data_IF_256288837181
#
_entry.id   IF_256288837181
#
_cell.length_a   1.000
_cell.length_b   1.000
_cell.length_c   1.000
_cell.angle_alpha   90.00
_cell.angle_beta   90.00
_cell.angle_gamma   90.00
#
_symmetry.space_group_name_H-M   'P 1'
#
loop_
_entity.id
_entity.type
_entity.pdbx_description
1 polymer ?
#
# COMPACT_ATOMS: atom_id res chain seq x y z
N UNK A 1 17.78 -17.39 2.28
CA UNK A 1 17.37 -16.11 1.42
C UNK A 1 18.02 -16.21 0.11
N UNK A 2 18.23 -17.11 -0.81
CA UNK A 2 18.86 -17.06 -2.24
C UNK A 2 18.14 -16.18 -3.26
N UNK A 3 16.91 -17.28 -3.86
CA UNK A 3 16.10 -16.47 -4.74
C UNK A 3 15.02 -15.64 -4.66
N UNK A 4 14.90 -15.76 -3.37
CA UNK A 4 14.15 -14.57 -2.27
C UNK A 4 14.64 -13.29 -2.20
N UNK A 5 15.93 -13.36 -1.88
CA UNK A 5 16.37 -12.21 -1.67
C UNK A 5 16.51 -11.18 -3.46
N UNK A 6 16.39 -11.94 -3.92
CA UNK A 6 16.92 -11.52 -5.42
C UNK A 6 15.31 -11.21 -5.98
N UNK A 7 14.49 -11.87 -6.05
CA UNK A 7 13.12 -11.11 -6.49
C UNK A 7 12.60 -9.70 -5.28
N UNK A 8 13.06 -10.15 -3.97
CA UNK A 8 12.86 -8.43 -3.20
C UNK A 8 13.71 -7.61 -4.34
N UNK A 9 15.06 -7.98 -4.36
CA UNK A 9 15.95 -6.62 -5.47
C UNK A 9 15.19 -6.52 -6.69
N UNK A 10 14.57 -7.22 -7.30
CA UNK A 10 13.99 -7.29 -8.31
C UNK A 10 13.04 -6.32 -8.12
N UNK A 11 11.52 -6.63 -7.05
CA UNK A 11 10.38 -5.74 -7.10
C UNK A 11 10.65 -4.48 -6.36
N UNK A 12 12.03 -4.45 -5.48
CA UNK A 12 12.19 -2.81 -4.85
C UNK A 12 13.13 -1.99 -6.25
N UNK A 13 13.12 -2.32 -7.43
CA UNK A 13 13.59 -1.63 -8.13
C UNK A 13 12.72 -0.63 -8.71
N UNK A 14 13.58 0.32 -8.97
CA UNK A 14 12.16 1.85 -9.38
C UNK A 14 11.63 1.52 -10.89
N UNK A 15 12.16 0.56 -11.42
CA UNK A 15 11.28 0.34 -13.12
C UNK A 15 10.29 -0.46 -12.59
N UNK A 16 10.24 -1.19 -11.83
CA UNK A 16 9.33 -2.53 -11.22
C UNK A 16 8.57 -2.00 -10.45
N UNK A 17 8.85 -1.32 -9.60
CA UNK A 17 7.93 -0.33 -8.58
C UNK A 17 7.27 0.63 -9.63
N UNK A 18 7.49 1.56 -10.86
CA UNK A 18 7.00 1.92 -11.70
C UNK A 18 5.92 1.47 -12.40
N UNK A 19 5.84 0.05 -12.82
CA UNK A 19 5.38 -0.66 -13.76
C UNK A 19 3.95 -1.27 -13.22
N UNK A 20 4.80 -2.20 -11.88
CA UNK A 20 3.23 -2.71 -10.59
C UNK A 20 2.57 -1.48 -10.15
N UNK A 21 2.75 0.05 -9.75
CA UNK A 21 1.92 1.13 -9.52
C UNK A 21 0.94 1.11 -10.73
N UNK A 22 1.48 1.80 -11.61
CA UNK A 22 0.58 2.04 -12.86
C UNK A 22 0.11 0.93 -13.41
N UNK A 23 -0.24 -0.38 -13.29
CA UNK A 23 -0.84 -1.64 -13.26
C UNK A 23 -1.84 -1.83 -12.21
N UNK A 24 -1.47 -2.14 -10.70
CA UNK A 24 -2.20 -2.01 -9.75
C UNK A 24 -2.86 -0.43 -9.07
N UNK A 25 -2.36 0.41 -9.24
CA UNK A 25 -3.18 1.81 -8.86
C UNK A 25 -2.46 1.74 -7.30
N UNK A 26 -1.44 1.09 -7.10
CA UNK A 26 -1.02 1.28 -5.01
C UNK A 26 0.20 2.10 -5.10
N UNK A 27 0.15 2.99 -4.09
CA UNK A 27 1.09 3.60 -3.95
C UNK A 27 2.91 2.86 -4.11
N UNK A 28 3.54 3.40 -4.69
CA UNK A 28 4.94 2.40 -4.52
C UNK A 28 5.44 2.28 -3.25
N UNK A 29 6.39 2.16 -2.63
CA UNK A 29 7.33 2.43 -1.72
C UNK A 29 8.99 3.14 -1.54
N UNK A 30 8.90 3.37 -3.02
CA UNK A 30 9.71 4.32 -3.41
C UNK A 30 9.40 5.71 -3.25
N UNK A 31 9.57 6.81 -2.90
CA UNK A 31 9.49 8.06 -2.88
C UNK A 31 10.03 8.63 -4.28
N UNK A 32 10.38 8.49 -4.71
CA UNK A 32 11.34 9.36 -5.96
C UNK A 32 10.21 8.73 -7.30
N UNK A 33 9.49 7.29 -7.31
CA UNK A 33 8.62 6.80 -8.16
C UNK A 33 6.95 7.35 -7.55
N UNK A 34 6.94 7.39 -6.48
CA UNK A 34 5.84 8.17 -5.67
C UNK A 34 5.69 9.45 -6.61
N UNK A 35 6.95 10.24 -6.31
CA UNK A 35 6.62 11.95 -6.93
C UNK A 35 6.83 11.66 -8.49
N UNK A 36 7.00 11.26 -8.94
CA UNK A 36 6.58 11.39 -10.41
C UNK A 36 6.01 10.15 -10.99
N UNK A 37 5.18 9.55 -10.29
CA UNK A 37 3.40 9.10 -10.35
C UNK A 37 2.77 9.77 -9.93
N UNK A 38 2.52 10.82 -9.44
CA UNK A 38 1.77 11.34 -8.59
C UNK A 38 1.99 13.21 -9.03
N UNK A 39 3.02 13.48 -9.99
CA UNK A 39 3.50 15.00 -10.24
C UNK A 39 2.72 15.46 -11.74
N UNK A 40 2.91 16.17 -11.98
CA UNK A 40 2.02 16.98 -13.08
C UNK A 40 1.77 16.40 -14.38
N UNK A 41 2.36 15.18 -14.87
CA UNK A 41 2.95 14.20 -15.73
C UNK A 41 2.96 12.97 -15.69
N UNK A 42 2.51 12.56 -14.11
CA UNK A 42 2.39 10.99 -13.85
C UNK A 42 0.90 10.28 -14.13
N UNK A 43 0.43 9.61 -13.97
CA UNK A 43 -0.47 8.82 -14.26
C UNK A 43 -1.37 9.02 -13.06
N UNK A 44 -0.96 9.53 -12.27
CA UNK A 44 -1.98 9.76 -10.85
C UNK A 44 -2.36 11.07 -10.66
N UNK A 45 -1.45 12.00 -11.29
CA UNK A 45 -1.63 13.56 -11.10
C UNK A 45 -3.35 13.63 -10.73
N UNK A 46 -3.31 14.85 -9.84
CA UNK A 46 -4.29 14.88 -9.36
C UNK A 46 -5.00 13.98 -8.14
N UNK A 47 -5.00 12.71 -8.42
CA UNK A 47 -5.40 11.27 -7.01
C UNK A 47 -5.55 12.25 -5.87
N UNK A 48 -6.37 12.35 -5.06
CA UNK A 48 -6.32 12.64 -3.73
C UNK A 48 -5.97 11.43 -2.50
N UNK A 49 -6.31 10.33 -3.64
CA UNK A 49 -6.32 8.64 -2.72
C UNK A 49 -4.53 8.25 -3.00
N UNK A 50 -3.89 8.79 -4.12
CA UNK A 50 -3.02 7.76 -4.45
C UNK A 50 -1.53 8.23 -3.52
N UNK A 51 -1.56 9.31 -2.90
CA UNK A 51 -0.30 9.29 -2.04
C UNK A 51 -1.22 9.57 -0.77
N UNK A 52 -1.17 9.06 -0.08
CA UNK A 52 -1.31 9.02 1.48
C UNK A 52 -0.89 10.01 1.87
N UNK A 53 -2.05 10.80 2.94
CA UNK A 53 -2.27 11.78 3.67
C UNK A 53 -0.90 11.35 5.18
N UNK A 54 -0.55 12.62 5.15
CA UNK A 54 0.26 12.28 6.75
C UNK A 54 0.08 13.59 8.01
N UNK A 55 0.27 13.27 9.00
CA UNK A 55 -0.35 14.70 9.76
C UNK A 55 -1.26 15.10 10.11
N UNK A 56 -2.28 14.00 9.71
CA UNK A 56 -3.71 14.71 10.20
C UNK A 56 -3.86 14.05 12.09
N UNK A 57 -4.30 14.47 12.62
CA UNK A 57 -4.23 14.09 14.14
C UNK A 57 -5.09 13.23 14.65
N UNK A 58 -6.74 13.01 13.57
CA UNK A 58 -7.35 11.65 13.74
C UNK A 58 -6.57 10.48 12.74
N UNK A 59 -5.84 10.50 12.07
CA UNK A 59 -5.37 9.36 11.21
C UNK A 59 -4.44 8.59 12.68
N UNK A 60 -4.95 7.43 12.03
CA UNK A 60 -4.70 5.81 12.85
C UNK A 60 -3.74 5.02 12.53
N UNK A 61 -2.64 4.23 12.77
CA UNK A 61 -2.21 3.30 12.46
C UNK A 61 -2.29 2.38 13.15
N UNK A 62 -3.36 1.31 12.21
CA UNK A 62 -3.93 -0.37 13.07
C UNK A 62 -2.97 -0.85 13.02
N UNK A 63 -2.09 -1.28 14.69
CA UNK A 63 -1.47 -2.43 14.84
C UNK A 63 -1.95 -4.28 14.88
N UNK A 64 -1.33 -5.34 14.49
CA UNK A 64 -1.59 -6.49 15.21
C UNK A 64 -1.73 -6.32 16.36
N UNK A 65 -3.09 -6.74 16.74
CA UNK A 65 -3.24 -7.30 18.00
C UNK A 65 -4.12 -9.21 18.19
N UNK A 66 -3.35 -9.63 18.75
CA UNK A 66 -4.41 -11.13 19.19
C UNK A 66 -5.50 -10.99 19.15
N UNK A 67 -5.87 -10.45 20.04
CA UNK A 67 -7.20 -10.51 20.98
C UNK A 67 -8.42 -9.91 20.24
N UNK A 68 -8.23 -8.87 19.64
CA UNK A 68 -9.26 -7.96 18.94
C UNK A 68 -9.26 -8.80 17.26
N UNK A 69 -8.31 -8.95 17.23
CA UNK A 69 -8.26 -9.96 15.63
C UNK A 69 -9.28 -11.14 16.03
N UNK A 70 -8.63 -12.15 16.69
CA UNK A 70 -9.81 -13.38 16.70
C UNK A 70 -11.22 -12.60 17.38
N UNK A 71 -11.81 -11.67 18.20
CA UNK A 71 -12.70 -11.30 17.79
C UNK A 71 -14.06 -10.27 17.45
N UNK A 72 -12.98 -9.98 16.23
CA UNK A 72 -13.33 -9.08 15.37
C UNK A 72 -13.41 -10.05 13.92
N UNK A 73 -12.74 -11.34 13.73
CA UNK A 73 -12.92 -12.62 12.85
C UNK A 73 -14.46 -12.77 13.26
N UNK A 74 -14.69 -13.36 14.37
CA UNK A 74 -16.17 -14.04 14.99
C UNK A 74 -17.35 -12.75 14.37
N UNK A 75 -16.70 -12.06 14.81
CA UNK A 75 -18.00 -10.47 15.04
C UNK A 75 -18.13 -10.62 13.19
N UNK A 76 -16.87 -10.78 12.32
CA UNK A 76 -17.20 -10.36 10.82
C UNK A 76 -17.76 -11.79 10.26
N UNK A 77 -17.65 -12.94 10.66
CA UNK A 77 -18.54 -13.97 10.48
C UNK A 77 -20.48 -14.08 10.91
N UNK A 78 -20.71 -13.64 11.84
CA UNK A 78 -21.84 -13.95 12.13
C UNK A 78 -22.62 -12.38 10.84
N UNK A 79 -21.87 -11.01 10.59
CA UNK A 79 -22.47 -10.55 9.43
C UNK A 79 -22.28 -10.71 8.65
N UNK A 80 -21.42 -11.50 8.37
CA UNK A 80 -21.05 -11.88 6.35
C UNK A 80 -22.04 -13.22 6.40
N UNK A 81 -21.65 -14.56 7.28
CA UNK A 81 -22.57 -15.76 6.49
C UNK A 81 -24.00 -15.49 7.40
N UNK A 82 -24.83 -14.95 6.66
CA UNK A 82 -26.27 -15.73 7.06
C UNK A 82 -26.66 -16.96 6.21
#
# INVERSE_FOLDING_TARGET
>A
PGLANKFIDYIISESVQSQNSEWVGYTPVDLSVQEELAGPDGEFFENPAYVPRTGYKLDETFHFDEQLKAKLSDLWNKVKVQ
#
